data_IF_785596934381
#
_entry.id   IF_785596934381
#
_cell.length_a   1.000
_cell.length_b   1.000
_cell.length_c   1.000
_cell.angle_alpha   90.00
_cell.angle_beta   90.00
_cell.angle_gamma   90.00
#
_symmetry.space_group_name_H-M   'P 1'
#
loop_
_entity.id
_entity.type
_entity.pdbx_description
1 polymer ?
#
# COMPACT_ATOMS: atom_id res chain seq x y z
N UNK A 1 10.33 -13.33 -10.93
CA UNK A 1 9.19 -12.04 -10.66
C UNK A 1 9.72 -11.40 -9.30
N UNK A 2 9.31 -10.03 -9.48
CA UNK A 2 9.15 -8.76 -8.32
C UNK A 2 8.53 -9.29 -7.69
N UNK A 3 8.99 -9.52 -5.97
CA UNK A 3 8.33 -9.66 -5.18
C UNK A 3 7.27 -8.16 -4.63
N UNK A 4 6.12 -8.95 -4.67
CA UNK A 4 4.90 -8.49 -3.89
C UNK A 4 4.03 -8.77 -2.63
N UNK A 5 4.20 -7.61 -1.62
CA UNK A 5 3.95 -7.75 -0.23
C UNK A 5 2.22 -6.93 -0.46
N UNK A 6 1.16 -7.61 0.58
CA UNK A 6 -0.01 -7.30 0.55
C UNK A 6 -0.39 -7.53 1.59
N UNK A 7 -0.64 -6.53 2.65
CA UNK A 7 -1.68 -7.11 3.83
C UNK A 7 -2.48 -5.74 4.36
N UNK A 8 -3.36 -6.51 4.67
CA UNK A 8 -5.37 -5.41 5.07
C UNK A 8 -4.97 -6.06 6.86
N UNK A 9 -5.16 -5.10 7.75
CA UNK A 9 -5.04 -5.09 8.55
C UNK A 9 -5.74 -4.31 9.59
N UNK A 10 -6.46 -4.29 11.05
CA UNK A 10 -6.42 -3.27 11.98
C UNK A 10 -4.89 -2.53 12.21
N UNK A 11 -4.13 -3.38 12.37
CA UNK A 11 -2.77 -3.09 13.11
C UNK A 11 -2.03 -1.53 12.36
N UNK A 12 -1.41 -1.05 13.23
CA UNK A 12 -0.66 0.18 12.78
C UNK A 12 0.82 0.04 11.95
N UNK A 13 0.93 -0.19 10.64
CA UNK A 13 1.93 -0.56 10.18
C UNK A 13 3.21 0.65 10.60
N UNK A 14 4.47 0.78 10.17
CA UNK A 14 5.87 1.48 10.07
C UNK A 14 6.09 1.79 8.57
N UNK A 15 6.49 2.92 8.11
CA UNK A 15 6.70 3.07 6.73
C UNK A 15 8.66 2.72 7.22
N UNK A 16 8.98 2.80 8.22
CA UNK A 16 10.66 2.63 8.68
C UNK A 16 10.76 1.42 8.68
N UNK A 17 10.35 0.52 9.26
CA UNK A 17 9.72 -0.90 8.99
C UNK A 17 9.99 -1.84 7.75
N UNK A 18 9.09 -1.25 6.91
CA UNK A 18 8.36 -1.51 5.54
C UNK A 18 9.89 -1.33 4.51
N UNK A 19 10.28 -0.10 4.81
CA UNK A 19 11.24 0.56 3.54
C UNK A 19 12.27 -0.57 3.26
N UNK A 20 13.10 -1.00 3.88
CA UNK A 20 14.27 -1.59 4.04
C UNK A 20 14.10 -2.84 3.17
N UNK A 21 13.20 -3.42 3.16
CA UNK A 21 13.15 -4.69 1.96
C UNK A 21 12.54 -4.12 0.59
N UNK A 22 11.52 -2.65 0.46
CA UNK A 22 10.88 -2.50 -0.10
C UNK A 22 12.21 -1.95 -1.13
N UNK A 23 13.50 -1.02 -0.53
CA UNK A 23 14.53 -0.75 -1.38
C UNK A 23 15.85 -1.75 -1.47
N UNK A 24 15.58 -3.01 -1.12
CA UNK A 24 16.45 -3.74 -0.81
C UNK A 24 17.80 -3.86 -2.11
N UNK A 25 17.05 -4.15 -3.47
CA UNK A 25 17.99 -4.30 -4.47
C UNK A 25 18.04 -3.78 -5.51
N UNK A 26 19.82 -3.49 -5.54
CA UNK A 26 20.49 -2.72 -6.38
C UNK A 26 19.90 -2.17 -7.92
N UNK A 27 18.92 -2.82 -8.27
CA UNK A 27 18.74 -2.88 -9.35
C UNK A 27 17.59 -2.17 -9.28
N UNK A 28 16.62 -1.76 -8.55
CA UNK A 28 15.95 -0.99 -7.86
C UNK A 28 16.23 0.24 -7.85
N UNK A 29 16.72 0.75 -8.39
CA UNK A 29 17.31 2.75 -8.59
C UNK A 29 16.68 3.78 -8.62
N UNK A 30 15.03 3.36 -8.02
CA UNK A 30 14.22 4.57 -7.96
C UNK A 30 13.10 4.02 -7.00
N UNK A 31 12.97 4.30 -5.33
CA UNK A 31 11.79 3.87 -4.92
C UNK A 31 10.65 5.09 -4.57
N UNK A 32 9.60 4.43 -4.92
CA UNK A 32 8.36 5.45 -4.62
C UNK A 32 7.16 4.92 -3.85
N UNK A 33 6.74 6.23 -2.08
CA UNK A 33 5.91 5.54 -1.51
C UNK A 33 4.83 6.48 -1.61
N UNK A 34 3.41 6.47 -1.07
CA UNK A 34 2.48 6.90 -0.80
C UNK A 34 2.03 6.45 0.94
N UNK A 35 1.28 7.42 1.74
CA UNK A 35 1.05 7.53 2.68
C UNK A 35 0.00 8.21 3.04
N UNK A 36 -1.59 7.54 3.13
CA UNK A 36 -2.83 7.79 3.37
C UNK A 36 -3.03 8.16 4.68
N UNK A 37 -3.10 9.47 5.58
CA UNK A 37 -3.66 9.83 6.71
C UNK A 37 -5.24 10.02 6.71
N UNK A 38 -6.22 9.66 7.86
CA UNK A 38 -7.35 10.24 8.10
C UNK A 38 -6.95 11.32 8.69
N UNK A 39 -8.13 12.18 7.35
CA UNK A 39 -8.27 14.03 7.80
C UNK A 39 -9.02 14.62 8.84
N UNK A 40 -8.82 15.51 9.42
CA UNK A 40 -9.47 15.84 10.69
C UNK A 40 -10.73 16.95 10.43
N UNK A 41 -10.98 16.89 9.19
CA UNK A 41 -12.25 17.66 8.59
C UNK A 41 -12.74 16.98 7.38
N UNK A 42 -13.82 17.55 7.17
CA UNK A 42 -14.74 16.79 6.01
C UNK A 42 -15.67 18.07 5.82
N UNK A 43 -16.18 18.74 4.60
CA UNK A 43 -16.86 19.70 4.31
C UNK A 43 -17.59 20.70 5.34
N UNK A 44 -16.33 20.87 6.03
CA UNK A 44 -16.79 22.00 6.99
C UNK A 44 -17.06 21.36 8.15
N UNK A 45 -16.90 20.29 8.99
CA UNK A 45 -17.11 19.58 10.10
C UNK A 45 -16.29 18.81 10.43
N UNK A 46 -16.02 18.52 12.07
CA UNK A 46 -14.76 17.93 12.22
C UNK A 46 -14.97 16.60 12.39
N UNK A 47 -14.34 15.84 11.55
CA UNK A 47 -14.23 14.00 11.65
C UNK A 47 -13.97 13.97 12.90
N UNK A 48 -14.66 12.95 14.04
CA UNK A 48 -14.25 12.14 15.19
C UNK A 48 -14.01 10.74 14.74
N UNK A 49 -14.45 10.20 13.69
CA UNK A 49 -13.62 9.00 13.40
C UNK A 49 -13.65 8.70 12.39
N UNK A 50 -12.99 7.42 11.66
CA UNK A 50 -13.67 6.86 10.10
C UNK A 50 -13.15 5.70 10.42
N UNK A 51 -14.27 4.64 10.23
CA UNK A 51 -14.00 3.41 10.16
C UNK A 51 -14.04 2.79 9.13
N UNK A 52 -13.28 1.87 8.86
CA UNK A 52 -13.29 0.85 7.79
C UNK A 52 -13.46 -0.45 7.95
N UNK A 53 -14.18 -0.74 6.57
CA UNK A 53 -14.62 -2.37 6.50
C UNK A 53 -14.06 -2.85 5.77
N UNK A 54 -13.49 -4.06 5.07
CA UNK A 54 -13.67 -4.61 4.18
C UNK A 54 -14.07 -5.99 4.08
N UNK A 55 -13.80 -6.48 2.93
CA UNK A 55 -14.54 -8.64 2.31
C UNK A 55 -12.79 -9.06 2.71
N UNK A 56 -12.58 -9.77 4.02
CA UNK A 56 -11.69 -10.43 4.05
C UNK A 56 -11.11 -11.51 2.37
N UNK A 57 -10.15 -11.29 2.21
CA UNK A 57 -9.41 -11.95 1.13
C UNK A 57 -9.79 -11.64 -0.61
N UNK A 58 -11.08 -11.24 -0.35
CA UNK A 58 -11.30 -10.00 -1.48
C UNK A 58 -10.73 -8.88 -1.99
N UNK A 59 -10.24 -8.40 -0.46
CA UNK A 59 -9.14 -7.04 -0.66
C UNK A 59 -8.16 -7.19 -0.90
N UNK A 60 -7.44 -8.03 -0.71
CA UNK A 60 -6.39 -8.49 -1.18
C UNK A 60 -6.09 -9.01 -2.37
N UNK A 61 -7.33 -9.64 -2.87
CA UNK A 61 -6.71 -10.37 -4.38
C UNK A 61 -7.16 -8.87 -5.06
N UNK A 62 -7.75 -7.88 -4.85
CA UNK A 62 -8.19 -7.21 -5.63
C UNK A 62 -6.88 -5.87 -6.13
N UNK A 63 -6.09 -5.78 -5.06
CA UNK A 63 -4.99 -5.21 -4.70
C UNK A 63 -3.70 -5.82 -5.48
N UNK A 64 -4.24 -7.70 -5.41
CA UNK A 64 -3.00 -7.74 -6.17
C UNK A 64 -3.19 -7.87 -7.94
N UNK A 65 -4.61 -7.74 -8.45
CA UNK A 65 -4.31 -7.51 -9.49
C UNK A 65 -4.37 -6.16 -9.91
N UNK A 66 -4.38 -5.10 -9.47
CA UNK A 66 -3.64 -3.71 -9.47
C UNK A 66 -2.70 -3.61 -9.68
N UNK A 67 -1.63 -4.46 -9.00
CA UNK A 67 -0.03 -4.53 -8.92
C UNK A 67 0.24 -5.46 -10.02
N UNK A 68 -0.76 -6.74 -10.23
CA UNK A 68 -0.27 -7.11 -11.49
C UNK A 68 -0.89 -6.43 -13.37
N UNK A 69 -1.88 -5.74 -13.20
CA UNK A 69 -1.96 -4.80 -13.68
C UNK A 69 -1.10 -3.34 -14.21
N UNK A 70 -0.19 -3.24 -13.33
CA UNK A 70 0.66 -2.24 -13.18
C UNK A 70 1.88 -2.65 -13.93
N UNK A 71 2.10 -4.19 -13.13
CA UNK A 71 3.54 -4.73 -13.69
C UNK A 71 3.43 -4.76 -15.04
N UNK A 72 1.96 -5.54 -15.73
CA UNK A 72 2.01 -5.50 -17.59
C UNK A 72 1.91 -3.63 -18.16
N UNK A 73 2.30 -2.92 -17.15
CA UNK A 73 2.26 -1.65 -17.94
C UNK A 73 3.76 -0.92 -17.51
N UNK A 74 4.68 -0.93 -16.51
CA UNK A 74 5.53 -0.61 -16.95
C UNK A 74 6.32 -1.80 -15.79
N UNK A 75 8.12 -1.22 -16.07
CA UNK A 75 9.26 -2.91 -15.30
C UNK A 75 9.01 -2.27 -13.93
N UNK A 76 8.57 -2.81 -13.31
CA UNK A 76 8.17 -2.08 -11.93
C UNK A 76 9.01 -3.66 -11.14
N UNK A 77 9.83 -3.15 -10.03
CA UNK A 77 10.50 -3.98 -8.78
C UNK A 77 9.89 -4.23 -7.73
N UNK A 78 10.58 -4.35 -6.69
CA UNK A 78 9.49 -5.01 -5.50
C UNK A 78 8.27 -3.91 -4.95
N UNK A 79 7.20 -4.26 -4.57
CA UNK A 79 6.22 -3.68 -4.19
C UNK A 79 5.33 -3.62 -3.38
N UNK A 80 4.45 -2.68 -2.43
CA UNK A 80 4.03 -3.10 -0.81
C UNK A 80 2.85 -2.01 -0.81
#
# INVERSE_FOLDING_TARGET
MAETKIVVGPQPFSVGEEYPWLAERDEDGAVVTFTGKVRNHNLGDSVNALTLEHYPGMTEKALAEIVDEARNRWPLGASL
#
